data_IF_257290570336
#
_entry.id   IF_257290570336
#
_cell.length_a   1.000
_cell.length_b   1.000
_cell.length_c   1.000
_cell.angle_alpha   90.00
_cell.angle_beta   90.00
_cell.angle_gamma   90.00
#
_symmetry.space_group_name_H-M   'P 1'
#
loop_
_entity.id
_entity.type
_entity.pdbx_description
1 polymer ?
#
# COMPACT_ATOMS: atom_id res chain seq x y z
N UNK A 1 -5.98 18.39 -11.54
CA UNK A 1 -6.02 17.53 -10.50
C UNK A 1 -6.18 17.75 -9.35
N UNK A 2 -5.73 18.68 -8.41
CA UNK A 2 -5.54 19.62 -6.97
C UNK A 2 -6.69 19.82 -6.70
N UNK A 3 -7.43 20.78 -7.77
CA UNK A 3 -8.81 21.52 -7.26
C UNK A 3 -10.25 21.56 -7.70
N UNK A 4 -9.88 20.24 -8.40
CA UNK A 4 -11.41 19.90 -8.96
C UNK A 4 -11.66 18.20 -8.35
N UNK A 5 -12.64 17.83 -8.30
CA UNK A 5 -13.21 16.31 -7.80
C UNK A 5 -13.72 15.77 -9.07
N UNK A 6 -12.99 15.16 -9.73
CA UNK A 6 -13.46 14.71 -11.31
C UNK A 6 -13.93 13.17 -10.72
N UNK A 7 -13.38 12.42 -9.47
CA UNK A 7 -13.61 11.27 -9.11
C UNK A 7 -14.37 11.54 -7.62
N UNK A 8 -15.42 10.41 -7.31
CA UNK A 8 -16.24 10.33 -6.44
C UNK A 8 -15.19 9.63 -5.14
N UNK A 9 -14.97 10.10 -3.76
CA UNK A 9 -14.42 8.64 -3.03
C UNK A 9 -14.16 7.25 -3.43
N UNK A 10 -14.88 6.37 -3.96
CA UNK A 10 -15.40 5.08 -4.23
C UNK A 10 -14.43 5.05 -5.64
N UNK A 11 -14.21 6.13 -6.89
CA UNK A 11 -13.65 6.13 -7.93
C UNK A 11 -12.14 6.23 -7.59
N UNK A 12 -11.82 7.19 -6.65
CA UNK A 12 -10.38 7.71 -6.65
C UNK A 12 -9.50 6.29 -6.32
N UNK A 13 -9.71 4.98 -5.93
CA UNK A 13 -9.08 3.98 -5.70
C UNK A 13 -8.57 3.74 -7.14
N UNK A 14 -9.39 3.72 -7.92
CA UNK A 14 -8.96 3.59 -9.41
C UNK A 14 -7.94 4.90 -10.17
N UNK A 15 -7.88 5.98 -9.89
CA UNK A 15 -6.94 6.37 -10.15
C UNK A 15 -5.48 6.59 -9.55
N UNK A 16 -5.36 6.14 -8.05
CA UNK A 16 -4.17 6.18 -7.33
C UNK A 16 -3.84 5.06 -7.79
N UNK A 17 -4.72 3.98 -8.17
CA UNK A 17 -4.01 2.70 -8.32
C UNK A 17 -3.18 3.15 -10.11
N UNK A 18 -3.98 3.56 -10.92
CA UNK A 18 -3.20 4.12 -11.96
C UNK A 18 -2.15 4.66 -12.06
N UNK A 19 -2.07 5.98 -11.16
CA UNK A 19 -0.63 6.90 -10.83
C UNK A 19 0.14 5.63 -10.54
N UNK A 20 0.22 4.55 -9.72
CA UNK A 20 0.97 3.62 -9.06
C UNK A 20 1.57 2.74 -10.16
N UNK A 21 0.93 2.43 -10.98
CA UNK A 21 0.72 1.40 -12.04
C UNK A 21 1.85 2.38 -13.25
N UNK A 22 1.98 3.92 -13.34
CA UNK A 22 2.56 4.34 -14.25
C UNK A 22 3.70 4.77 -13.48
N UNK A 23 4.23 4.32 -12.57
CA UNK A 23 5.19 5.01 -11.71
C UNK A 23 5.43 6.24 -10.85
N UNK A 24 3.99 6.84 -10.25
CA UNK A 24 3.84 8.06 -9.88
C UNK A 24 2.89 7.70 -8.42
N UNK A 25 4.24 7.00 -7.89
CA UNK A 25 3.44 6.91 -6.57
C UNK A 25 3.48 8.07 -5.63
N UNK A 26 4.40 9.53 -5.94
CA UNK A 26 4.47 9.85 -5.12
C UNK A 26 3.32 10.98 -5.20
N UNK A 27 2.84 11.09 -6.47
CA UNK A 27 1.79 11.70 -6.42
C UNK A 27 0.76 11.45 -6.46
N UNK A 28 0.36 9.80 -5.86
CA UNK A 28 -0.84 8.66 -5.45
C UNK A 28 -1.18 9.36 -3.92
N UNK A 29 0.49 9.41 -3.33
CA UNK A 29 0.66 9.59 -1.81
C UNK A 29 0.11 10.90 -1.79
N UNK A 30 -0.38 12.18 -2.31
CA UNK A 30 0.10 13.34 -2.57
C UNK A 30 -1.33 13.76 -2.67
N UNK A 31 -2.03 12.79 -3.20
CA UNK A 31 -3.19 12.91 -3.76
C UNK A 31 -4.56 12.53 -2.24
N UNK A 32 -3.97 11.31 -2.07
CA UNK A 32 -4.35 10.67 -1.07
C UNK A 32 -4.60 11.81 0.45
N UNK A 33 -3.76 12.94 0.48
CA UNK A 33 -3.33 13.51 2.10
C UNK A 33 -4.27 14.41 1.16
N UNK A 34 -4.65 15.42 0.33
CA UNK A 34 -5.23 16.13 -0.22
C UNK A 34 -6.79 16.00 -0.24
N UNK A 35 -7.26 14.94 -0.75
CA UNK A 35 -8.74 14.30 -1.25
C UNK A 35 -8.65 13.89 0.36
N UNK A 36 -8.48 13.28 0.98
CA UNK A 36 -9.20 12.49 2.36
C UNK A 36 -8.80 13.63 3.67
N UNK A 37 -7.85 14.87 3.40
CA UNK A 37 -8.11 15.32 4.84
C UNK A 37 -9.11 15.80 5.58
N UNK A 38 -10.34 16.48 4.73
CA UNK A 38 -11.58 16.72 5.30
C UNK A 38 -12.27 15.62 6.36
N UNK A 39 -12.21 14.14 5.83
CA UNK A 39 -12.16 12.84 6.40
C UNK A 39 -11.74 12.45 7.59
N UNK A 40 -10.50 12.53 7.32
CA UNK A 40 -9.47 12.28 8.09
C UNK A 40 -9.40 13.24 9.80
N UNK A 41 -9.74 14.20 9.18
CA UNK A 41 -9.88 15.53 10.27
C UNK A 41 -10.93 15.78 10.92
N UNK A 42 -11.87 15.50 10.14
CA UNK A 42 -13.25 15.51 10.73
C UNK A 42 -13.21 14.53 12.89
N UNK A 43 -14.21 14.43 13.29
CA UNK A 43 -13.96 14.40 14.66
C UNK A 43 -15.00 13.21 14.16
N UNK A 44 -15.49 12.63 13.30
CA UNK A 44 -16.15 11.46 12.50
C UNK A 44 -14.91 10.10 12.01
N UNK A 45 -15.21 9.10 12.99
CA UNK A 45 -14.14 7.88 12.78
C UNK A 45 -14.22 6.92 11.67
N UNK A 46 -15.56 7.76 10.71
CA UNK A 46 -15.69 6.95 9.36
C UNK A 46 -15.20 7.37 8.16
N UNK A 47 -15.86 6.83 6.89
CA UNK A 47 -15.08 7.18 5.65
C UNK A 47 -16.15 7.90 5.20
N UNK A 48 -16.82 8.69 4.24
CA UNK A 48 -17.86 9.13 4.05
C UNK A 48 -18.13 8.59 2.58
N UNK A 49 -19.43 8.50 2.01
CA UNK A 49 -20.20 8.52 0.64
C UNK A 49 -19.20 9.57 -0.39
N UNK A 50 -19.56 10.63 -0.06
CA UNK A 50 -18.73 11.74 -0.71
C UNK A 50 -17.76 12.16 -0.51
N UNK A 51 -17.09 13.58 -0.97
CA UNK A 51 -16.29 14.72 -0.63
C UNK A 51 -16.87 15.24 0.09
N UNK A 52 -17.83 15.61 0.63
CA UNK A 52 -18.44 16.40 1.52
C UNK A 52 -20.07 15.85 1.95
N UNK A 53 -20.63 16.41 2.87
CA UNK A 53 -21.78 15.93 3.42
C UNK A 53 -22.47 16.90 3.49
N UNK A 54 -23.71 17.01 2.76
CA UNK A 54 -24.62 18.30 3.24
C UNK A 54 -24.85 19.50 1.94
N UNK A 55 -24.79 20.24 2.36
CA UNK A 55 -25.09 21.35 0.96
C UNK A 55 -23.85 21.74 0.25
N UNK A 56 -22.75 21.42 1.33
CA UNK A 56 -21.45 21.42 0.77
C UNK A 56 -20.89 20.07 0.06
N UNK A 57 -21.75 18.93 -0.06
CA UNK A 57 -20.87 17.83 -0.52
C UNK A 57 -21.36 17.38 -1.81
N UNK A 58 -20.31 17.22 -2.93
CA UNK A 58 -20.53 16.34 -4.10
C UNK A 58 -20.63 14.69 -3.62
N UNK A 59 -22.05 14.36 -4.10
CA UNK A 59 -21.99 12.95 -4.82
C UNK A 59 -22.08 12.18 -3.17
N UNK A 60 -22.88 12.32 -2.49
CA UNK A 60 -23.07 11.61 -1.27
C UNK A 60 -23.73 12.02 0.02
N UNK A 61 -24.67 11.23 0.84
CA UNK A 61 -25.44 11.81 1.86
C UNK A 61 -25.17 10.89 3.58
N UNK A 62 -24.14 10.12 3.47
CA UNK A 62 -23.97 9.04 3.98
C UNK A 62 -22.68 9.72 4.84
N UNK A 63 -22.08 9.82 5.98
CA UNK A 63 -20.83 9.21 7.30
C UNK A 63 -20.22 8.15 7.13
N UNK A 64 -21.03 7.33 6.98
CA UNK A 64 -20.33 5.69 7.19
C UNK A 64 -20.19 4.95 5.78
N UNK A 65 -19.81 4.99 5.05
CA UNK A 65 -19.50 4.13 3.50
C UNK A 65 -17.90 3.92 3.07
N UNK A 66 -18.25 2.84 3.47
CA UNK A 66 -16.91 1.67 3.51
C UNK A 66 -16.52 1.62 2.16
N UNK A 67 -16.70 2.17 1.15
CA UNK A 67 -16.43 2.22 -0.60
C UNK A 67 -14.84 3.16 -0.82
N UNK A 68 -15.31 4.09 0.59
CA UNK A 68 -14.22 5.05 -0.12
C UNK A 68 -12.67 4.80 1.41
N UNK A 69 -12.65 3.26 1.17
CA UNK A 69 -11.36 2.87 2.03
C UNK A 69 -10.58 2.34 0.41
N UNK A 70 -10.46 2.71 -0.08
CA UNK A 70 -9.46 2.46 -1.77
C UNK A 70 -8.47 2.72 -1.33
N UNK A 71 -8.33 4.02 -0.78
CA UNK A 71 -6.34 4.19 -0.35
C UNK A 71 -6.02 3.31 0.64
N UNK A 72 -6.53 2.68 1.83
CA UNK A 72 -5.88 1.58 2.73
C UNK A 72 -5.60 0.32 1.50
N UNK A 73 -6.24 0.18 0.42
CA UNK A 73 -5.60 -0.87 -0.54
C UNK A 73 -4.51 -0.45 -1.41
N UNK A 74 -4.82 0.73 -1.91
CA UNK A 74 -3.49 1.32 -2.37
C UNK A 74 -2.20 1.39 -1.47
N UNK A 75 -2.25 1.50 -0.61
CA UNK A 75 -1.40 1.47 0.79
C UNK A 75 -0.45 0.24 1.17
N UNK A 76 -1.31 -0.50 0.93
CA UNK A 76 -1.04 -1.78 1.57
C UNK A 76 -0.41 -2.98 0.26
N UNK A 77 -1.30 -2.54 -0.88
CA UNK A 77 -0.74 -3.12 -2.18
C UNK A 77 0.04 -2.66 -3.34
N UNK A 78 0.30 -1.62 -3.01
CA UNK A 78 1.01 -0.72 -4.14
C UNK A 78 2.31 -0.11 -3.57
N UNK A 79 1.70 0.58 -2.23
CA UNK A 79 2.70 1.25 -1.45
C UNK A 79 3.82 -0.19 -0.77
N UNK A 80 3.21 -0.39 0.21
CA UNK A 80 4.09 -1.72 1.02
C UNK A 80 4.12 -2.55 -0.02
N UNK A 81 3.51 -3.11 -1.04
CA UNK A 81 3.39 -3.70 -2.43
C UNK A 81 3.02 -5.07 -2.03
N UNK A 82 2.60 -5.67 -0.85
CA UNK A 82 1.92 -6.87 -0.60
C UNK A 82 0.62 -6.78 -1.34
N UNK A 83 0.75 -8.41 -2.52
CA UNK A 83 -0.11 -8.50 -3.71
C UNK A 83 -0.41 -9.78 -3.84
N UNK A 84 -1.55 -10.38 -3.77
CA UNK A 84 -2.08 -11.88 -3.54
C UNK A 84 -1.66 -12.39 -4.88
N UNK A 85 -1.27 -13.24 -4.63
CA UNK A 85 -1.30 -14.42 -6.24
C UNK A 85 -1.96 -15.58 -6.12
N UNK A 86 -1.95 -15.78 -5.10
CA UNK A 86 -2.86 -17.25 -4.98
C UNK A 86 -4.25 -17.13 -3.96
N UNK A 87 -5.31 -17.52 -4.00
CA UNK A 87 -6.34 -17.25 -3.13
C UNK A 87 -6.15 -17.14 -1.65
N UNK A 88 -6.53 -16.45 -0.35
CA UNK A 88 -6.36 -16.24 0.54
C UNK A 88 -4.61 -16.74 1.03
N UNK A 89 -3.54 -15.58 0.31
CA UNK A 89 -2.55 -15.18 0.36
C UNK A 89 -1.36 -16.59 0.52
N UNK A 90 -2.27 -17.79 0.18
CA UNK A 90 -1.31 -19.04 0.04
C UNK A 90 0.23 -18.84 -0.58
N UNK A 91 -0.07 -17.70 -2.18
CA UNK A 91 1.36 -17.35 -2.25
C UNK A 91 1.01 -15.65 -2.64
N UNK A 92 2.06 -14.56 -2.56
CA UNK A 92 1.76 -13.42 -2.52
C UNK A 92 2.94 -12.63 -2.72
N UNK A 93 3.16 -11.72 -3.09
CA UNK A 93 4.63 -10.80 -3.43
C UNK A 93 4.79 -9.45 -2.70
N UNK A 94 6.09 -9.35 -2.56
CA UNK A 94 6.60 -8.25 -1.72
C UNK A 94 7.02 -7.24 -2.36
N UNK A 95 6.85 -6.27 -3.46
CA UNK A 95 7.32 -5.51 -4.02
C UNK A 95 7.23 -4.00 -3.74
N UNK A 96 7.65 -3.42 -2.98
CA UNK A 96 7.31 -2.50 -2.44
C UNK A 96 7.88 -1.08 -3.43
N UNK A 97 7.13 -0.09 -3.71
CA UNK A 97 7.13 1.48 -4.38
C UNK A 97 7.25 2.26 -3.08
N UNK A 98 7.81 2.52 -1.78
CA UNK A 98 7.58 3.84 -0.94
C UNK A 98 7.63 5.15 -1.22
N UNK A 99 8.06 5.27 -2.94
CA UNK A 99 8.26 6.99 -2.88
C UNK A 99 9.08 7.56 -1.98
N UNK A 100 8.89 8.75 -1.53
CA UNK A 100 9.90 9.32 -0.83
C UNK A 100 9.43 9.18 1.33
N UNK A 101 8.72 7.95 1.45
CA UNK A 101 8.96 7.72 2.43
C UNK A 101 9.85 6.97 2.94
N UNK A 102 10.48 7.68 3.69
CA UNK A 102 11.26 6.32 4.74
C UNK A 102 10.99 5.59 5.43
N UNK A 103 9.88 5.39 5.64
CA UNK A 103 9.54 4.19 6.81
C UNK A 103 8.05 3.89 6.45
N UNK A 104 8.12 2.48 6.62
CA UNK A 104 6.51 2.04 6.27
C UNK A 104 6.08 0.79 7.25
N UNK A 105 5.27 1.16 7.89
CA UNK A 105 4.48 -0.62 8.65
C UNK A 105 3.46 -0.59 8.23
N UNK A 106 3.19 -1.94 8.18
CA UNK A 106 1.88 -2.85 7.66
C UNK A 106 1.60 -4.05 8.64
N UNK A 107 0.15 -4.62 8.38
CA UNK A 107 -0.20 -5.63 8.74
C UNK A 107 -1.67 -6.01 7.96
N UNK A 108 -1.00 -6.79 7.06
CA UNK A 108 -2.58 -7.27 6.56
C UNK A 108 -3.15 -8.55 6.83
N UNK A 109 -4.30 -8.52 7.59
CA UNK A 109 -4.88 -9.04 7.59
C UNK A 109 -5.21 -10.61 7.12
N UNK A 110 -4.82 -11.81 8.07
CA UNK A 110 -5.37 -13.57 7.18
C UNK A 110 -6.32 -13.84 7.86
N UNK A 111 -6.92 -14.84 7.42
CA UNK A 111 -7.30 -16.09 8.42
C UNK A 111 -7.01 -16.63 9.73
N UNK A 112 -7.62 -16.92 10.49
CA UNK A 112 -6.99 -17.56 11.68
C UNK A 112 -6.09 -16.96 12.59
N UNK A 113 -6.68 -15.37 12.61
CA UNK A 113 -5.76 -14.49 13.37
C UNK A 113 -3.98 -14.64 12.87
N UNK A 114 -3.83 -14.27 11.81
CA UNK A 114 -2.58 -14.93 10.86
C UNK A 114 -2.23 -13.26 10.36
N UNK A 115 -1.26 -12.83 10.78
CA UNK A 115 -1.22 -11.36 9.95
C UNK A 115 0.60 -11.11 8.48
N UNK A 116 0.59 -10.82 7.59
CA UNK A 116 1.51 -10.40 6.98
C UNK A 116 2.10 -8.97 7.85
N UNK A 117 3.00 -9.21 8.19
CA UNK A 117 3.54 -8.17 8.67
C UNK A 117 4.99 -7.59 7.98
N UNK A 118 5.13 -6.12 7.44
CA UNK A 118 6.07 -5.57 6.55
C UNK A 118 6.69 -4.11 7.58
N UNK A 119 7.57 -4.19 7.75
CA UNK A 119 8.60 -2.49 8.33
C UNK A 119 9.27 -2.57 7.51
N UNK A 120 9.61 -1.15 6.62
CA UNK A 120 10.44 -0.82 5.93
C UNK A 120 11.07 0.28 6.19
N UNK A 121 12.29 0.10 6.53
CA UNK A 121 13.29 1.37 6.48
C UNK A 121 14.22 1.32 5.65
N UNK A 122 14.69 2.75 4.86
CA UNK A 122 15.12 3.25 4.25
C UNK A 122 15.77 4.80 4.20
N UNK A 123 17.33 4.84 3.39
CA UNK A 123 17.97 6.11 3.35
C UNK A 123 18.98 6.01 2.46
N UNK A 124 19.61 6.68 1.97
CA UNK A 124 20.10 7.36 0.49
C UNK A 124 20.91 5.88 0.18
N UNK A 125 21.70 5.18 1.66
CA UNK A 125 22.65 4.18 1.14
C UNK A 125 22.03 2.40 1.37
N UNK A 126 21.15 2.77 2.47
CA UNK A 126 20.43 1.50 2.89
C UNK A 126 18.76 0.81 2.60
N UNK A 127 18.21 -0.09 2.49
CA UNK A 127 17.36 -0.19 2.65
C UNK A 127 16.89 -1.46 3.37
N UNK A 128 16.47 -1.37 4.85
CA UNK A 128 16.06 -2.57 5.13
C UNK A 128 14.65 -2.98 5.53
N UNK A 129 14.15 -4.41 5.56
CA UNK A 129 12.89 -4.88 5.42
C UNK A 129 12.43 -5.74 6.13
N UNK A 130 12.21 -5.73 7.12
CA UNK A 130 11.57 -6.99 8.18
C UNK A 130 10.24 -7.78 8.12
N UNK A 131 10.01 -8.97 7.51
CA UNK A 131 8.85 -9.02 6.71
C UNK A 131 8.69 -10.54 7.55
N UNK A 132 7.75 -10.71 8.06
CA UNK A 132 6.92 -11.76 8.70
C UNK A 132 5.75 -12.86 8.10
N UNK A 133 6.30 -13.80 7.38
CA UNK A 133 5.79 -14.55 6.25
C UNK A 133 4.93 -15.93 6.87
N UNK A 134 3.15 -15.59 7.24
CA UNK A 134 2.72 -16.67 7.93
C UNK A 134 2.76 -17.83 7.65
N UNK A 135 3.15 -18.71 8.76
CA UNK A 135 2.88 -20.44 8.70
C UNK A 135 2.31 -20.89 7.43
N UNK A 136 2.76 -21.78 6.20
CA UNK A 136 1.44 -22.17 5.65
C UNK A 136 1.74 -21.21 4.14
N UNK A 137 2.37 -19.80 4.05
CA UNK A 137 1.94 -19.19 2.93
C UNK A 137 3.86 -19.36 2.60
N UNK A 138 3.99 -18.64 1.50
CA UNK A 138 5.03 -18.43 0.56
C UNK A 138 4.93 -16.64 -0.53
N UNK A 139 6.27 -15.89 0.06
CA UNK A 139 6.29 -14.64 -0.49
C UNK A 139 7.23 -14.29 -1.53
N UNK A 140 6.72 -13.61 -2.71
CA UNK A 140 7.99 -13.89 -3.67
C UNK A 140 8.39 -12.16 -3.10
N UNK A 141 9.71 -12.10 -2.69
CA UNK A 141 10.07 -10.81 -2.00
C UNK A 141 11.10 -10.12 -3.46
N UNK A 142 11.00 -9.04 -3.84
CA UNK A 142 11.37 -8.29 -4.95
C UNK A 142 12.70 -6.85 -4.30
N UNK A 143 13.57 -6.99 -5.06
CA UNK A 143 14.40 -5.73 -4.57
C UNK A 143 13.88 -4.54 -4.87
N UNK A 144 14.01 -3.23 -4.01
CA UNK A 144 13.40 -2.34 -4.63
C UNK A 144 14.65 -1.28 -5.10
N UNK A 145 14.11 -0.28 -6.31
CA UNK A 145 14.94 0.36 -7.18
C UNK A 145 15.89 1.29 -6.93
N UNK A 146 17.28 1.07 -7.09
CA UNK A 146 18.17 1.82 -6.59
C UNK A 146 19.04 0.99 -5.43
N UNK A 147 19.01 0.14 -5.71
CA UNK A 147 19.58 -0.92 -4.43
C UNK A 147 20.05 -1.73 -5.27
N UNK A 148 21.00 -1.81 -4.79
CA UNK A 148 22.12 -2.71 -6.03
C UNK A 148 22.43 -4.11 -5.46
N UNK A 149 22.70 -4.20 -4.40
CA UNK A 149 23.07 -5.34 -3.46
C UNK A 149 21.63 -5.46 -2.10
N UNK A 150 21.38 -7.19 -1.94
CA UNK A 150 20.54 -8.02 -1.48
C UNK A 150 20.88 -8.80 -0.34
N UNK A 151 20.73 -8.52 0.89
CA UNK A 151 20.99 -9.29 1.92
C UNK A 151 19.61 -10.45 2.72
N UNK A 152 19.43 -11.22 2.78
CA UNK A 152 18.31 -11.94 3.04
C UNK A 152 19.27 -13.12 4.50
N UNK A 153 18.45 -12.63 5.32
CA UNK A 153 19.16 -13.63 6.67
C UNK A 153 20.49 -13.56 6.73
N UNK A 154 20.74 -12.49 6.74
CA UNK A 154 22.53 -12.16 6.34
C UNK A 154 23.23 -12.63 5.43
N UNK A 155 22.78 -13.48 4.47
CA UNK A 155 22.99 -13.94 3.43
C UNK A 155 23.27 -12.90 2.18
N UNK A 156 24.24 -12.61 1.37
CA UNK A 156 24.38 -11.78 0.25
C UNK A 156 23.80 -12.94 -1.28
N UNK A 157 22.50 -12.14 -1.71
CA UNK A 157 22.14 -12.56 -2.50
C UNK A 157 22.69 -11.55 -3.80
N UNK A 158 22.92 -12.18 -5.16
CA UNK A 158 22.95 -11.63 -6.48
C UNK A 158 21.69 -10.70 -7.19
N UNK A 159 22.23 -9.41 -7.11
CA UNK A 159 20.69 -8.82 -7.80
C UNK A 159 20.71 -8.81 -8.69
N UNK A 160 20.21 -9.19 -9.76
CA UNK A 160 19.68 -8.46 -11.05
C UNK A 160 18.58 -7.99 -11.04
N UNK A 161 18.59 -6.66 -12.56
CA UNK A 161 17.48 -5.64 -12.41
C UNK A 161 16.16 -7.41 -12.23
N UNK A 162 14.80 -6.93 -11.03
CA UNK A 162 13.80 -7.82 -11.15
C UNK A 162 14.48 -9.04 -10.91
N UNK A 163 15.00 -8.93 -10.00
CA UNK A 163 15.20 -10.56 -8.76
C UNK A 163 14.06 -10.35 -8.27
N UNK A 164 13.57 -11.29 -8.23
CA UNK A 164 12.45 -12.25 -7.15
C UNK A 164 12.69 -13.10 -5.62
N UNK A 165 13.08 -13.37 -4.74
CA UNK A 165 13.52 -14.44 -3.87
C UNK A 165 11.44 -15.32 -3.52
N UNK A 166 11.76 -16.73 -3.43
CA UNK A 166 10.78 -17.19 -2.55
C UNK A 166 11.25 -17.52 -1.39
N UNK A 167 10.28 -16.88 0.44
CA UNK A 167 10.30 -17.08 1.08
C UNK A 167 8.85 -17.77 1.61
N UNK A 168 9.64 -19.28 2.74
CA UNK A 168 7.87 -19.58 3.01
C UNK A 168 8.35 -19.53 4.57
N UNK A 169 6.69 -19.29 5.00
CA UNK A 169 6.62 -19.01 6.22
C UNK A 169 6.72 -20.68 6.94
N UNK A 170 7.49 -20.56 8.23
CA UNK A 170 8.22 -21.73 8.90
C UNK A 170 6.63 -21.74 10.41
#
# INVERSE_FOLDING_TARGET
FKEHHHASPYMEKYVLQALCMMGYEQDALNRMKIRFADMIESPLTTLWEGWGIGSKGFGGGTYNHAWSGGPLTIMSSMIAGIETVKPAFEEFRVKPSPAHLSHIETKVPLSGNRFISLILDKDAQMCTMTLEVPKGTTAEVFTIDGYNTMTINGKKIPVTPRNSRAVHGT
#
